data_IF_483649648167
#
_entry.id   IF_483649648167
#
_cell.length_a   1.000
_cell.length_b   1.000
_cell.length_c   1.000
_cell.angle_alpha   90.00
_cell.angle_beta   90.00
_cell.angle_gamma   90.00
#
_symmetry.space_group_name_H-M   'P 1'
#
loop_
_entity.id
_entity.type
_entity.pdbx_description
1 polymer ?
#
# COMPACT_ATOMS: atom_id res chain seq x y z
N UNK A 1 -17.19 83.47 42.41
CA UNK A 1 -16.56 84.11 41.71
C UNK A 1 -18.01 84.04 40.55
N UNK A 2 -18.80 85.58 40.39
CA UNK A 2 -19.49 85.44 39.88
C UNK A 2 -18.68 86.08 37.86
N UNK A 3 -19.66 85.48 37.40
CA UNK A 3 -19.26 85.16 35.70
C UNK A 3 -20.35 86.69 35.23
N UNK A 4 -19.12 87.43 35.37
CA UNK A 4 -19.06 88.78 34.44
C UNK A 4 -19.98 88.59 33.04
N UNK A 5 -21.46 88.96 33.45
CA UNK A 5 -22.40 89.07 31.88
C UNK A 5 -22.05 90.02 31.35
N UNK A 6 -21.50 89.76 30.12
CA UNK A 6 -20.51 90.60 28.93
C UNK A 6 -21.55 92.03 28.88
N UNK A 7 -20.92 92.76 28.88
CA UNK A 7 -21.09 94.54 29.16
C UNK A 7 -22.16 94.50 28.05
N UNK A 8 -23.45 94.51 28.18
CA UNK A 8 -24.39 94.93 27.05
C UNK A 8 -24.57 96.88 26.79
N UNK A 9 -22.98 97.59 26.69
CA UNK A 9 -22.49 98.49 26.42
C UNK A 9 -22.39 99.12 25.03
N UNK A 10 -23.37 99.31 24.61
CA UNK A 10 -23.34 99.64 23.29
C UNK A 10 -23.75 101.75 23.47
N UNK A 11 -22.63 102.46 22.94
CA UNK A 11 -23.00 103.49 22.82
C UNK A 11 -22.73 104.73 23.88
N UNK A 12 -21.77 104.69 24.74
CA UNK A 12 -21.29 106.09 25.75
C UNK A 12 -21.05 106.61 24.49
N UNK A 13 -21.53 107.52 24.61
CA UNK A 13 -21.89 108.87 23.33
C UNK A 13 -21.84 110.15 24.24
N UNK A 14 -20.63 110.68 24.52
CA UNK A 14 -20.05 111.81 25.45
C UNK A 14 -21.33 111.78 26.94
N UNK A 15 -21.11 113.30 27.74
CA UNK A 15 -21.88 113.23 28.91
C UNK A 15 -23.54 112.84 28.78
N UNK A 16 -23.77 112.72 28.27
CA UNK A 16 -25.68 112.74 28.28
C UNK A 16 -25.80 111.19 27.99
N UNK A 17 -25.83 110.26 29.44
CA UNK A 17 -26.05 109.09 29.70
C UNK A 17 -27.58 108.90 29.10
N UNK A 18 -27.91 108.37 27.59
CA UNK A 18 -29.14 108.11 26.78
C UNK A 18 -29.35 106.46 27.32
N UNK A 19 -29.25 106.36 28.42
CA UNK A 19 -30.48 104.81 28.99
C UNK A 19 -31.93 105.20 28.73
N UNK A 20 -32.31 104.28 28.23
CA UNK A 20 -33.49 104.33 27.48
C UNK A 20 -34.50 103.61 28.90
N UNK A 21 -33.71 102.91 29.54
CA UNK A 21 -34.48 102.71 30.65
C UNK A 21 -34.59 103.40 32.03
N UNK A 22 -33.40 104.61 32.06
CA UNK A 22 -34.02 105.85 33.07
C UNK A 22 -34.32 107.40 32.26
N UNK A 23 -34.41 106.85 31.33
CA UNK A 23 -35.54 108.25 30.48
C UNK A 23 -36.87 108.64 30.32
N UNK A 24 -37.34 107.61 30.91
CA UNK A 24 -38.52 108.05 31.52
C UNK A 24 -38.62 108.47 32.85
N UNK A 25 -37.56 107.77 33.81
CA UNK A 25 -37.43 108.85 35.22
C UNK A 25 -37.09 109.62 35.04
N UNK A 26 -35.93 110.54 34.03
CA UNK A 26 -36.17 112.10 33.88
C UNK A 26 -36.80 112.51 33.10
N UNK A 27 -37.56 111.69 32.50
CA UNK A 27 -38.89 112.76 32.00
C UNK A 27 -39.93 113.33 32.67
N UNK A 28 -40.10 112.04 33.72
CA UNK A 28 -41.01 112.17 35.11
C UNK A 28 -40.36 113.36 35.93
N UNK A 29 -39.14 113.20 36.39
CA UNK A 29 -38.77 113.76 37.15
C UNK A 29 -38.56 115.68 36.16
N UNK A 30 -38.38 115.32 35.04
CA UNK A 30 -38.21 117.05 34.52
C UNK A 30 -40.06 117.61 34.77
N UNK A 31 -41.00 116.75 34.55
CA UNK A 31 -42.33 116.86 34.84
C UNK A 31 -42.76 117.35 35.83
N UNK A 32 -42.26 116.71 37.35
CA UNK A 32 -42.25 116.92 38.50
C UNK A 32 -41.35 118.53 38.80
N UNK A 33 -39.91 118.57 38.35
CA UNK A 33 -39.59 120.06 38.40
C UNK A 33 -40.86 121.17 37.64
N UNK A 34 -41.10 120.61 36.47
CA UNK A 34 -42.33 121.79 36.34
C UNK A 34 -43.33 122.66 37.02
N UNK A 35 -43.93 120.99 37.86
CA UNK A 35 -44.83 121.58 38.85
C UNK A 35 -44.26 121.90 40.09
N UNK A 36 -43.11 121.78 40.69
CA UNK A 36 -42.94 121.78 42.39
C UNK A 36 -41.48 123.13 42.17
N UNK A 37 -41.57 123.77 41.14
CA UNK A 37 -40.91 124.57 40.40
C UNK A 37 -41.82 125.93 40.67
N UNK A 38 -41.42 126.43 42.07
CA UNK A 38 -42.23 127.80 42.74
C UNK A 38 -41.08 128.68 42.57
N UNK A 39 -41.07 129.59 41.24
CA UNK A 39 -40.23 130.51 40.70
C UNK A 39 -40.56 131.30 42.42
N UNK A 40 -39.18 131.40 43.01
CA UNK A 40 -39.08 132.95 43.98
C UNK A 40 -39.52 133.90 43.75
N UNK A 41 -39.98 134.81 44.15
CA UNK A 41 -40.66 136.29 43.84
C UNK A 41 -39.00 136.89 43.73
N UNK A 42 -37.90 136.90 43.26
CA UNK A 42 -36.86 137.95 43.19
C UNK A 42 -37.60 138.91 42.37
N UNK A 43 -37.97 140.33 43.32
CA UNK A 43 -38.33 141.85 42.58
C UNK A 43 -37.26 142.47 43.26
N UNK A 44 -35.84 141.77 43.03
CA UNK A 44 -34.68 142.53 43.44
C UNK A 44 -33.61 141.99 42.59
N UNK A 45 -33.70 141.28 41.67
CA UNK A 45 -32.79 141.53 40.60
C UNK A 45 -33.56 142.22 39.03
N UNK A 46 -33.12 143.49 38.88
CA UNK A 46 -33.76 144.08 37.77
C UNK A 46 -34.09 142.78 36.23
N UNK A 47 -35.12 142.39 35.55
CA UNK A 47 -35.50 141.20 35.72
C UNK A 47 -34.83 142.03 34.27
N UNK A 48 -33.73 141.17 33.25
CA UNK A 48 -33.89 140.88 32.21
C UNK A 48 -34.31 141.52 31.04
N UNK A 49 -34.45 142.60 30.38
CA UNK A 49 -35.43 142.64 29.59
C UNK A 49 -36.33 141.65 28.69
N UNK A 50 -37.11 141.77 28.23
CA UNK A 50 -37.96 140.77 27.41
C UNK A 50 -37.22 140.66 26.25
N UNK A 51 -36.40 141.67 25.84
CA UNK A 51 -35.28 141.85 24.69
C UNK A 51 -34.33 140.85 25.06
N UNK A 52 -33.76 141.10 25.98
CA UNK A 52 -32.68 140.34 27.16
C UNK A 52 -32.83 138.87 26.95
N UNK A 53 -33.98 138.60 27.51
CA UNK A 53 -34.66 137.36 27.51
C UNK A 53 -34.68 136.36 26.19
N UNK A 54 -34.89 137.22 25.10
CA UNK A 54 -35.45 136.54 24.17
C UNK A 54 -33.89 136.48 23.29
N UNK A 55 -33.02 137.30 23.20
CA UNK A 55 -31.53 137.28 23.14
C UNK A 55 -30.98 136.02 23.98
N UNK A 56 -31.15 136.18 25.25
CA UNK A 56 -30.70 134.54 25.79
C UNK A 56 -31.18 133.31 24.64
N UNK A 57 -32.32 133.45 24.80
CA UNK A 57 -33.12 132.35 24.33
C UNK A 57 -32.57 131.70 22.83
N UNK A 58 -32.72 133.23 21.94
CA UNK A 58 -31.99 132.99 20.51
C UNK A 58 -30.32 132.54 20.65
N UNK A 59 -30.20 132.70 21.26
CA UNK A 59 -28.30 132.47 21.56
C UNK A 59 -28.36 130.76 21.64
N UNK A 60 -29.28 130.39 22.83
CA UNK A 60 -29.39 129.29 23.40
C UNK A 60 -29.74 128.53 22.54
N UNK A 61 -30.83 128.73 21.67
CA UNK A 61 -31.31 127.75 20.82
C UNK A 61 -30.28 127.36 19.66
N UNK A 62 -29.26 128.87 19.37
CA UNK A 62 -28.44 128.74 18.00
C UNK A 62 -27.17 127.81 18.58
N UNK A 63 -26.98 127.78 19.98
CA UNK A 63 -26.31 127.02 20.83
C UNK A 63 -26.18 125.35 20.47
N UNK A 64 -27.83 125.34 20.49
CA UNK A 64 -28.19 124.19 20.56
C UNK A 64 -28.74 123.55 19.20
N UNK A 65 -28.49 124.12 18.24
CA UNK A 65 -28.79 124.08 16.70
C UNK A 65 -27.59 123.80 16.36
N UNK A 66 -26.38 124.06 16.77
CA UNK A 66 -25.15 124.10 16.52
C UNK A 66 -24.67 122.55 17.36
N UNK A 67 -25.17 122.43 18.96
CA UNK A 67 -24.76 121.06 19.18
C UNK A 67 -25.19 119.99 18.19
N UNK A 68 -26.56 119.99 18.10
CA UNK A 68 -27.05 119.21 17.16
C UNK A 68 -26.27 118.58 16.12
N UNK A 69 -26.05 119.89 14.97
CA UNK A 69 -25.30 119.60 14.01
C UNK A 69 -24.10 118.84 14.04
N UNK A 70 -22.96 118.98 15.75
CA UNK A 70 -22.38 118.18 15.77
C UNK A 70 -22.28 117.12 15.97
N UNK A 71 -23.60 116.54 16.46
CA UNK A 71 -24.06 115.70 17.03
C UNK A 71 -24.25 114.63 15.84
N UNK A 72 -25.21 115.13 15.01
CA UNK A 72 -25.89 114.33 14.20
C UNK A 72 -24.27 114.20 12.73
N UNK A 73 -23.57 115.04 12.61
CA UNK A 73 -22.00 114.83 11.94
C UNK A 73 -21.43 113.72 12.45
N UNK A 74 -20.84 113.77 13.63
CA UNK A 74 -20.89 112.94 14.95
C UNK A 74 -20.92 111.57 14.67
N UNK A 75 -22.01 111.45 14.86
CA UNK A 75 -23.12 110.09 14.78
C UNK A 75 -22.77 109.39 13.51
N UNK A 76 -23.16 110.68 11.75
CA UNK A 76 -23.00 110.65 10.68
C UNK A 76 -21.60 109.31 10.49
N UNK A 77 -20.89 110.25 11.15
CA UNK A 77 -18.96 110.12 11.05
C UNK A 77 -18.89 108.34 11.51
N UNK A 78 -19.58 108.22 13.18
CA UNK A 78 -19.58 106.77 13.98
C UNK A 78 -20.44 105.63 13.18
N UNK A 79 -21.42 105.92 12.73
CA UNK A 79 -22.03 105.22 11.57
C UNK A 79 -21.38 104.72 10.57
N UNK A 80 -20.79 105.51 9.77
CA UNK A 80 -19.52 104.83 8.71
C UNK A 80 -18.62 104.30 9.20
N UNK A 81 -18.15 104.62 9.89
CA UNK A 81 -16.58 103.89 11.48
C UNK A 81 -17.49 102.91 11.26
N UNK A 82 -18.77 102.43 12.11
CA UNK A 82 -18.79 101.02 12.45
C UNK A 82 -19.33 100.20 11.31
N UNK A 83 -19.72 100.99 10.37
CA UNK A 83 -20.32 99.94 8.88
C UNK A 83 -18.73 99.20 8.59
N UNK A 84 -17.89 100.19 8.30
CA UNK A 84 -16.63 99.54 7.82
C UNK A 84 -16.14 98.94 8.93
N UNK A 85 -16.09 98.67 9.94
CA UNK A 85 -15.52 97.72 10.75
C UNK A 85 -16.67 96.85 10.41
N UNK A 86 -17.68 96.50 11.03
CA UNK A 86 -18.28 95.14 10.76
C UNK A 86 -18.57 94.52 9.49
N UNK A 87 -17.90 95.25 8.25
CA UNK A 87 -18.05 94.71 6.96
C UNK A 87 -16.64 94.20 6.74
N UNK A 88 -15.81 94.91 7.56
CA UNK A 88 -14.25 94.00 7.79
C UNK A 88 -14.34 92.97 8.61
N UNK A 89 -15.26 92.92 9.38
CA UNK A 89 -15.51 91.57 10.31
C UNK A 89 -15.97 90.69 9.80
N UNK A 90 -17.29 90.64 8.48
CA UNK A 90 -17.60 89.49 8.11
C UNK A 90 -16.80 89.55 6.80
N UNK A 91 -15.27 90.40 6.52
CA UNK A 91 -14.58 89.70 5.55
C UNK A 91 -13.35 89.34 6.11
N UNK A 92 -13.14 89.40 7.53
CA UNK A 92 -11.89 88.51 8.06
C UNK A 92 -12.47 86.94 8.51
N UNK A 93 -13.91 87.20 8.99
CA UNK A 93 -14.57 85.72 9.29
C UNK A 93 -14.39 84.32 7.86
N UNK A 94 -15.20 85.24 6.63
CA UNK A 94 -15.22 84.50 5.43
C UNK A 94 -13.86 83.85 5.05
N UNK A 95 -12.69 84.73 5.31
CA UNK A 95 -11.40 84.62 5.01
C UNK A 95 -10.61 83.30 5.89
N UNK A 96 -11.04 83.68 7.51
CA UNK A 96 -11.54 82.55 8.25
C UNK A 96 -11.37 81.42 7.76
N UNK A 97 -12.86 81.30 7.50
CA UNK A 97 -13.13 80.23 7.08
C UNK A 97 -13.69 79.22 5.83
N UNK A 98 -12.39 79.91 4.61
CA UNK A 98 -11.97 79.77 3.66
C UNK A 98 -10.43 78.69 4.70
N UNK A 99 -9.81 79.20 5.13
CA UNK A 99 -8.94 78.93 5.35
C UNK A 99 -8.67 77.68 6.18
N UNK A 100 -9.94 77.66 6.98
CA UNK A 100 -10.11 76.13 7.75
C UNK A 100 -10.96 74.86 6.93
N UNK A 101 -11.48 75.23 5.73
CA UNK A 101 -12.14 74.48 4.89
C UNK A 101 -10.41 74.07 3.83
N UNK A 102 -9.31 75.24 3.79
CA UNK A 102 -8.08 74.42 2.90
C UNK A 102 -7.41 73.46 3.88
N UNK A 103 -7.43 73.80 5.23
CA UNK A 103 -6.43 73.19 6.47
C UNK A 103 -6.85 72.08 6.03
N UNK A 104 -8.66 71.74 6.84
CA UNK A 104 -8.78 70.77 6.54
C UNK A 104 -8.90 69.66 5.71
N UNK A 105 -9.16 70.11 4.42
CA UNK A 105 -8.88 69.39 3.01
C UNK A 105 -7.42 68.94 2.87
N UNK A 106 -6.45 69.81 3.26
CA UNK A 106 -5.44 69.20 3.31
C UNK A 106 -4.83 68.57 4.10
N UNK A 107 -5.42 68.41 5.66
CA UNK A 107 -5.18 67.05 6.43
C UNK A 107 -5.71 65.89 6.38
N UNK A 108 -7.25 66.37 5.58
CA UNK A 108 -7.71 64.79 4.91
C UNK A 108 -6.64 64.47 3.95
N UNK A 109 -6.72 65.04 2.91
CA UNK A 109 -5.52 64.46 2.05
C UNK A 109 -3.81 63.83 2.34
N UNK A 110 -3.39 64.85 3.58
CA UNK A 110 -2.15 64.06 3.91
C UNK A 110 -2.71 62.67 4.76
N UNK A 111 -3.39 62.57 5.57
CA UNK A 111 -4.06 61.34 6.03
C UNK A 111 -4.51 60.52 4.80
N UNK A 112 -4.85 60.45 4.10
CA UNK A 112 -5.03 59.68 2.59
C UNK A 112 -3.88 59.17 1.58
N UNK A 113 -3.04 60.15 1.64
CA UNK A 113 -1.59 60.02 0.97
C UNK A 113 -0.57 59.15 2.12
N UNK A 114 -0.71 59.29 3.43
CA UNK A 114 -0.17 58.74 4.12
C UNK A 114 -0.43 57.16 4.14
N UNK A 115 -1.84 56.92 4.12
CA UNK A 115 -2.28 55.66 4.31
C UNK A 115 -2.32 54.77 2.95
N UNK A 116 -2.21 55.53 1.79
CA UNK A 116 -1.61 55.37 0.85
C UNK A 116 0.03 54.53 0.90
N UNK A 117 0.72 55.84 1.17
CA UNK A 117 2.05 55.54 1.51
C UNK A 117 2.30 54.10 2.37
N UNK A 118 1.27 53.71 3.16
CA UNK A 118 1.81 52.79 4.14
C UNK A 118 0.88 51.23 3.87
N UNK A 119 0.68 51.34 2.59
CA UNK A 119 -0.16 50.24 1.98
C UNK A 119 0.30 50.09 1.11
N UNK A 120 1.19 50.77 0.26
CA UNK A 120 2.22 50.28 -1.04
C UNK A 120 3.80 50.01 -0.28
N UNK A 121 4.03 50.62 0.79
CA UNK A 121 4.93 49.83 1.62
C UNK A 121 4.79 48.88 2.11
N UNK A 122 3.79 48.20 2.54
CA UNK A 122 3.60 47.19 3.10
C UNK A 122 3.54 45.97 1.68
N UNK A 123 3.26 46.42 0.51
CA UNK A 123 3.10 45.31 -0.76
C UNK A 123 4.57 44.97 -1.37
N UNK A 124 5.01 46.75 -0.84
CA UNK A 124 6.47 46.24 -1.25
C UNK A 124 7.51 45.36 -0.79
N UNK A 125 7.32 45.16 0.79
CA UNK A 125 7.74 44.36 1.51
C UNK A 125 7.59 43.49 1.55
N UNK A 126 5.91 42.84 1.25
CA UNK A 126 5.98 41.48 0.73
C UNK A 126 6.92 40.97 -0.05
N UNK A 127 6.55 41.68 -1.81
CA UNK A 127 7.48 41.97 -2.86
C UNK A 127 8.79 41.32 -2.59
N UNK A 128 9.50 42.00 -1.98
CA UNK A 128 10.48 41.80 -1.53
C UNK A 128 11.24 40.39 -0.41
N UNK A 129 9.88 40.13 -0.15
CA UNK A 129 10.18 38.63 0.80
C UNK A 129 10.47 37.38 0.27
N UNK A 130 8.86 37.53 -0.80
CA UNK A 130 8.77 36.79 -2.05
C UNK A 130 10.00 36.51 -3.05
N UNK A 131 10.22 37.39 -3.25
CA UNK A 131 11.53 37.58 -4.02
C UNK A 131 12.97 37.23 -3.35
N UNK A 132 13.47 37.47 -2.01
CA UNK A 132 13.75 37.13 -1.55
C UNK A 132 14.45 36.01 -1.79
N UNK A 133 12.99 34.73 -1.39
CA UNK A 133 13.14 33.44 -1.35
C UNK A 133 13.47 32.90 -2.34
N UNK A 134 12.91 32.94 -3.96
CA UNK A 134 13.09 33.25 -5.02
C UNK A 134 14.59 33.13 -5.12
N UNK A 135 15.28 34.45 -5.07
CA UNK A 135 16.62 34.85 -5.17
C UNK A 135 17.34 33.46 -4.24
N UNK A 136 17.29 33.26 -2.85
CA UNK A 136 17.73 32.26 -2.52
C UNK A 136 17.66 30.59 -2.85
N UNK A 137 16.46 29.71 -3.26
CA UNK A 137 16.32 29.20 -4.12
C UNK A 137 16.98 28.57 -5.47
N UNK A 138 17.27 29.93 -5.84
CA UNK A 138 17.80 30.19 -7.07
C UNK A 138 19.54 29.91 -6.84
N UNK A 139 19.78 30.62 -5.81
CA UNK A 139 21.31 30.59 -5.32
C UNK A 139 21.37 28.90 -4.94
N UNK A 140 20.93 28.32 -3.98
CA UNK A 140 20.92 27.03 -4.16
C UNK A 140 21.12 26.19 -5.24
N UNK A 141 20.06 26.58 -6.39
CA UNK A 141 19.86 25.50 -7.43
C UNK A 141 21.61 25.84 -8.59
N UNK A 142 21.73 26.81 -8.29
CA UNK A 142 23.41 27.21 -8.71
C UNK A 142 24.19 27.09 -7.89
N UNK A 143 24.28 26.29 -6.69
CA UNK A 143 25.59 25.57 -6.10
C UNK A 143 25.59 24.28 -6.42
N UNK A 144 24.32 23.42 -6.70
CA UNK A 144 24.31 22.60 -7.26
C UNK A 144 24.50 22.17 -8.40
N UNK A 145 23.96 22.76 -9.31
CA UNK A 145 24.69 22.81 -10.61
C UNK A 145 25.86 23.35 -10.59
N UNK A 146 26.92 24.53 -10.10
CA UNK A 146 28.09 24.22 -10.32
C UNK A 146 29.01 23.04 -9.22
N UNK A 147 28.58 22.25 -8.33
CA UNK A 147 28.93 21.09 -8.33
C UNK A 147 28.79 19.92 -8.98
N UNK A 148 27.63 19.88 -9.78
CA UNK A 148 27.73 18.62 -10.57
C UNK A 148 28.93 18.98 -11.54
N UNK A 149 28.44 20.38 -12.50
CA UNK A 149 29.74 21.10 -13.49
C UNK A 149 31.00 20.64 -12.51
N UNK A 150 31.90 20.83 -11.54
CA UNK A 150 32.78 20.67 -11.14
C UNK A 150 32.56 18.77 -10.91
N UNK A 151 31.93 18.15 -10.66
CA UNK A 151 32.12 16.47 -10.92
C UNK A 151 32.56 16.44 -12.01
N UNK A 152 31.15 16.62 -13.10
CA UNK A 152 31.57 16.43 -14.50
C UNK A 152 33.00 17.32 -14.90
N UNK A 153 33.31 18.36 -14.52
CA UNK A 153 34.82 18.44 -15.10
C UNK A 153 35.64 17.35 -14.41
N UNK A 154 36.18 16.74 -13.30
CA UNK A 154 36.88 15.63 -12.66
C UNK A 154 36.55 14.53 -13.18
N UNK A 155 35.19 14.04 -13.75
CA UNK A 155 35.06 12.79 -14.85
C UNK A 155 36.02 13.05 -15.95
N UNK A 156 35.25 13.85 -16.48
CA UNK A 156 36.26 14.53 -18.11
C UNK A 156 37.71 14.63 -18.06
N UNK A 157 38.23 14.89 -16.89
CA UNK A 157 40.09 14.90 -16.63
C UNK A 157 40.03 13.43 -16.54
N UNK A 158 39.43 12.28 -15.73
CA UNK A 158 39.47 11.01 -15.52
C UNK A 158 39.85 10.21 -16.63
N UNK A 159 38.70 10.81 -17.80
CA UNK A 159 38.59 9.95 -19.04
C UNK A 159 39.33 10.31 -20.44
N UNK A 160 39.92 11.59 -20.19
CA UNK A 160 41.09 12.37 -21.02
C UNK A 160 41.70 11.52 -21.73
N UNK A 161 42.66 10.84 -20.77
CA UNK A 161 43.83 9.84 -20.94
C UNK A 161 43.06 8.48 -22.45
N UNK A 162 41.83 8.00 -21.59
CA UNK A 162 41.21 7.19 -22.65
C UNK A 162 40.97 7.63 -23.75
N UNK A 163 40.26 8.55 -23.83
CA UNK A 163 40.04 9.29 -25.47
C UNK A 163 41.40 9.57 -26.33
N UNK A 164 42.56 10.30 -25.49
CA UNK A 164 43.52 9.98 -26.04
C UNK A 164 44.33 8.33 -26.40
N UNK A 165 43.93 7.52 -25.82
CA UNK A 165 44.29 6.15 -26.41
C UNK A 165 43.51 5.97 -27.53
N UNK A 166 42.29 6.11 -27.29
CA UNK A 166 41.30 5.91 -28.43
C UNK A 166 41.70 6.49 -29.78
N UNK A 167 41.81 8.03 -29.60
CA UNK A 167 42.74 8.38 -30.89
C UNK A 167 43.81 8.05 -31.23
N UNK A 168 44.79 7.75 -30.58
CA UNK A 168 45.72 6.85 -31.29
C UNK A 168 45.68 6.01 -31.45
N UNK A 169 44.73 4.97 -31.07
CA UNK A 169 44.21 3.57 -31.96
C UNK A 169 44.15 3.77 -33.25
N UNK A 170 42.88 4.46 -33.30
CA UNK A 170 42.16 5.21 -34.67
C UNK A 170 42.91 5.63 -36.25
N UNK A 171 44.34 6.24 -35.09
CA UNK A 171 45.51 7.01 -35.86
C UNK A 171 46.38 5.81 -36.52
N UNK A 172 46.61 4.49 -35.39
CA UNK A 172 47.47 3.69 -36.05
C UNK A 172 46.87 2.54 -36.53
N UNK A 173 45.39 2.32 -36.81
CA UNK A 173 44.91 0.87 -36.90
C UNK A 173 43.96 1.90 -38.02
N UNK A 174 44.20 1.13 -39.40
CA UNK A 174 43.08 1.44 -40.73
C UNK A 174 41.79 0.70 -40.47
N UNK A 175 41.29 0.24 -39.38
CA UNK A 175 40.40 -0.71 -39.19
C UNK A 175 38.66 0.22 -38.58
N UNK A 176 39.28 1.91 -38.44
CA UNK A 176 38.19 2.33 -37.28
C UNK A 176 38.15 3.56 -38.30
N UNK A 177 37.40 4.18 -38.72
CA UNK A 177 37.29 5.76 -39.33
C UNK A 177 37.26 6.81 -38.01
N UNK A 178 36.63 6.38 -36.44
CA UNK A 178 36.22 7.38 -36.13
C UNK A 178 36.42 6.57 -34.65
N UNK A 179 36.76 7.43 -33.13
CA UNK A 179 36.76 6.88 -31.96
C UNK A 179 35.25 6.56 -31.60
N UNK A 180 34.59 6.92 -32.33
CA UNK A 180 32.91 6.47 -32.04
C UNK A 180 32.34 5.17 -33.07
N UNK A 181 33.22 5.15 -34.25
CA UNK A 181 33.08 3.71 -34.78
C UNK A 181 33.69 2.31 -33.71
N UNK A 182 34.94 3.02 -32.89
CA UNK A 182 35.86 2.12 -32.13
C UNK A 182 34.43 1.56 -31.38
N UNK A 183 33.79 2.42 -30.87
CA UNK A 183 32.96 2.94 -29.49
C UNK A 183 31.99 1.94 -29.88
N UNK A 184 30.87 2.13 -30.90
CA UNK A 184 29.99 1.26 -31.70
C UNK A 184 30.16 -0.10 -31.98
N UNK A 185 31.31 -0.24 -32.37
CA UNK A 185 31.42 -1.86 -32.74
C UNK A 185 31.54 -2.41 -31.29
N UNK A 186 32.49 -1.99 -30.35
CA UNK A 186 32.27 -2.31 -29.04
C UNK A 186 31.36 -2.63 -28.35
N UNK A 187 30.14 -1.82 -28.39
CA UNK A 187 29.12 -2.00 -27.79
C UNK A 187 28.02 -2.55 -28.40
N UNK A 188 28.04 -2.71 -29.89
CA UNK A 188 27.69 -4.53 -30.56
C UNK A 188 28.08 -5.37 -29.95
N UNK A 189 29.57 -5.19 -29.86
CA UNK A 189 29.71 -6.71 -29.22
C UNK A 189 29.80 -6.97 -27.72
N UNK A 190 29.74 -6.46 -26.87
CA UNK A 190 28.95 -5.94 -25.84
C UNK A 190 27.68 -6.48 -26.05
N UNK A 191 26.58 -5.79 -26.46
CA UNK A 191 25.25 -6.94 -26.71
C UNK A 191 25.25 -7.75 -27.29
N UNK A 192 26.02 -8.07 -28.55
CA UNK A 192 26.30 -9.48 -28.48
C UNK A 192 26.58 -10.81 -27.75
N UNK A 193 27.42 -10.22 -26.71
CA UNK A 193 28.03 -10.49 -25.74
C UNK A 193 26.90 -11.70 -24.49
N UNK A 194 26.35 -10.10 -24.31
CA UNK A 194 25.13 -10.20 -23.13
C UNK A 194 23.59 -10.80 -24.17
N UNK A 195 23.99 -11.17 -25.11
CA UNK A 195 22.65 -11.78 -26.37
C UNK A 195 22.89 -13.21 -25.50
N UNK A 196 24.21 -13.57 -26.45
CA UNK A 196 24.81 -15.40 -26.46
C UNK A 196 24.84 -15.22 -25.09
N UNK A 197 25.24 -14.90 -23.48
CA UNK A 197 25.36 -15.39 -22.41
C UNK A 197 23.85 -15.58 -21.83
N UNK A 198 22.71 -14.99 -22.56
CA UNK A 198 21.50 -15.05 -21.91
C UNK A 198 20.84 -16.46 -22.66
N UNK A 199 21.20 -16.29 -23.85
CA UNK A 199 21.11 -17.61 -24.76
C UNK A 199 21.81 -18.78 -24.22
N UNK A 200 22.68 -19.03 -24.18
CA UNK A 200 23.45 -19.98 -23.07
C UNK A 200 23.07 -20.27 -21.58
N UNK A 201 22.72 -18.99 -21.24
CA UNK A 201 21.78 -19.67 -19.42
C UNK A 201 20.59 -20.24 -20.00
N UNK A 202 19.59 -19.81 -20.98
CA UNK A 202 18.49 -20.43 -21.47
C UNK A 202 18.86 -22.04 -21.39
N UNK A 203 19.88 -22.09 -22.14
CA UNK A 203 19.93 -23.76 -22.79
C UNK A 203 20.67 -24.66 -22.13
N UNK A 204 21.60 -23.63 -20.87
CA UNK A 204 21.94 -24.58 -20.14
C UNK A 204 20.72 -25.00 -18.76
N UNK A 205 19.52 -23.88 -18.69
CA UNK A 205 18.27 -24.19 -17.71
C UNK A 205 17.50 -25.44 -18.83
N UNK A 206 17.58 -25.24 -19.98
CA UNK A 206 16.89 -26.28 -21.08
C UNK A 206 17.77 -27.86 -20.75
N UNK A 207 18.95 -27.85 -20.63
CA UNK A 207 19.59 -29.42 -20.39
C UNK A 207 19.64 -29.84 -18.70
N UNK A 208 19.55 -28.75 -17.87
CA UNK A 208 19.65 -29.07 -16.22
C UNK A 208 17.93 -29.67 -16.37
N UNK A 209 16.96 -29.39 -16.86
CA UNK A 209 15.65 -29.56 -17.17
C UNK A 209 15.29 -31.07 -17.66
N UNK A 210 16.12 -31.55 -18.55
CA UNK A 210 16.22 -32.73 -19.80
C UNK A 210 16.67 -33.74 -18.63
N UNK A 211 17.80 -33.05 -18.23
CA UNK A 211 18.93 -33.98 -16.61
C UNK A 211 17.87 -34.80 -15.84
N UNK A 212 17.21 -33.98 -15.30
CA UNK A 212 16.10 -33.99 -14.10
C UNK A 212 15.05 -35.06 -14.61
N UNK A 213 14.57 -34.50 -15.55
CA UNK A 213 13.65 -35.77 -16.45
C UNK A 213 14.44 -36.95 -16.73
N UNK A 214 15.59 -36.84 -16.87
CA UNK A 214 16.09 -37.94 -17.57
C UNK A 214 16.27 -39.42 -16.20
N UNK A 215 17.15 -38.41 -15.07
CA UNK A 215 17.10 -39.16 -14.08
C UNK A 215 15.83 -39.56 -13.22
N UNK A 216 14.31 -38.86 -13.28
CA UNK A 216 13.21 -39.10 -13.08
C UNK A 216 12.97 -41.04 -14.02
N UNK A 217 13.32 -40.25 -15.30
CA UNK A 217 12.32 -41.72 -16.03
C UNK A 217 13.57 -42.87 -15.28
N UNK A 218 14.96 -42.88 -15.40
CA UNK A 218 15.87 -43.77 -15.10
C UNK A 218 15.25 -44.56 -13.67
N UNK A 219 15.22 -43.49 -12.82
CA UNK A 219 14.79 -43.90 -11.72
C UNK A 219 13.38 -44.89 -11.52
N UNK A 220 12.45 -44.08 -12.55
CA UNK A 220 11.23 -45.14 -12.47
C UNK A 220 11.47 -46.50 -13.40
N UNK A 221 12.29 -46.33 -14.49
CA UNK A 221 12.76 -47.75 -15.02
C UNK A 221 13.19 -48.21 -14.60
N UNK A 222 14.21 -48.22 -13.11
CA UNK A 222 15.04 -48.82 -11.96
C UNK A 222 14.08 -49.23 -11.44
N UNK A 223 13.22 -48.61 -10.65
CA UNK A 223 12.41 -49.03 -9.80
C UNK A 223 11.10 -50.25 -10.70
N UNK A 224 10.47 -50.55 -11.95
CA UNK A 224 9.82 -51.21 -12.51
C UNK A 224 10.83 -52.76 -12.67
N UNK A 225 11.72 -51.96 -13.39
CA UNK A 225 12.81 -53.37 -13.62
C UNK A 225 13.43 -54.18 -12.58
N UNK A 226 13.05 -53.19 -11.23
CA UNK A 226 13.55 -54.31 -9.68
C UNK A 226 12.14 -54.88 -9.22
N UNK A 227 10.96 -54.38 -9.52
CA UNK A 227 9.76 -54.77 -9.20
C UNK A 227 9.73 -56.23 -10.23
N UNK A 228 10.12 -56.51 -12.09
CA UNK A 228 9.72 -57.13 -12.59
C UNK A 228 10.98 -58.52 -11.88
N UNK A 229 12.16 -58.24 -11.67
CA UNK A 229 13.21 -58.91 -11.01
C UNK A 229 12.43 -59.78 -9.87
N UNK A 230 11.98 -58.92 -9.04
CA UNK A 230 11.06 -59.77 -7.55
C UNK A 230 9.94 -60.93 -8.30
N UNK A 231 9.16 -60.29 -9.17
CA UNK A 231 8.19 -60.93 -9.67
C UNK A 231 8.56 -62.42 -10.47
N UNK A 232 9.70 -61.85 -11.08
CA UNK A 232 10.26 -63.33 -11.58
C UNK A 232 10.54 -64.06 -10.92
N UNK A 233 11.04 -63.75 -9.41
CA UNK A 233 12.20 -64.39 -8.75
C UNK A 233 10.72 -65.24 -7.98
N UNK A 234 9.76 -64.71 -7.83
CA UNK A 234 8.60 -65.50 -7.22
C UNK A 234 8.13 -66.40 -8.14
N UNK A 235 7.93 -66.31 -9.42
CA UNK A 235 7.71 -67.17 -10.79
C UNK A 235 8.39 -68.44 -10.51
N UNK A 236 9.71 -67.95 -10.30
CA UNK A 236 10.93 -69.71 -10.57
C UNK A 236 10.70 -69.77 -9.76
N UNK A 237 10.35 -69.46 -8.11
CA UNK A 237 10.17 -69.86 -6.79
C UNK A 237 8.86 -70.80 -6.93
N UNK A 238 7.70 -70.10 -7.44
CA UNK A 238 6.39 -71.44 -7.64
C UNK A 238 6.86 -72.33 -8.65
N UNK A 239 7.71 -72.31 -9.54
CA UNK A 239 7.44 -73.51 -10.75
C UNK A 239 8.56 -74.36 -10.29
N UNK A 240 9.40 -73.95 -9.50
CA UNK A 240 10.33 -74.58 -8.72
C UNK A 240 9.53 -75.81 -7.86
N UNK A 241 9.00 -75.33 -6.68
CA UNK A 241 7.79 -75.90 -6.19
C UNK A 241 7.05 -76.98 -6.63
N UNK A 242 6.03 -76.47 -7.84
CA UNK A 242 5.11 -77.30 -8.87
C UNK A 242 6.23 -77.99 -9.60
N UNK A 243 7.54 -77.76 -9.99
CA UNK A 243 8.53 -79.36 -10.73
C UNK A 243 8.23 -80.13 -9.41
N UNK A 244 8.90 -79.77 -8.14
CA UNK A 244 9.20 -80.74 -7.16
C UNK A 244 7.89 -81.60 -6.65
N UNK A 245 6.56 -81.51 -7.02
CA UNK A 245 5.25 -81.74 -6.60
C UNK A 245 5.25 -82.91 -7.67
N UNK A 246 5.26 -82.08 -8.58
CA UNK A 246 5.12 -83.05 -10.72
C UNK A 246 6.14 -84.27 -10.39
N UNK A 247 7.25 -84.18 -9.89
CA UNK A 247 8.47 -85.00 -9.55
C UNK A 247 7.90 -86.19 -8.22
N UNK A 248 6.96 -85.74 -7.36
CA UNK A 248 7.47 -86.37 -6.61
C UNK A 248 5.95 -87.65 -7.16
N UNK A 249 4.69 -86.93 -7.67
CA UNK A 249 3.71 -87.58 -8.02
C UNK A 249 3.79 -88.65 -9.32
N UNK A 250 4.75 -87.94 -9.97
CA UNK A 250 5.59 -88.95 -11.13
C UNK A 250 5.92 -90.24 -10.19
N UNK A 251 6.54 -90.50 -9.19
CA UNK A 251 7.44 -91.15 -8.33
C UNK A 251 6.23 -92.23 -7.91
N UNK A 252 4.95 -91.45 -7.08
CA UNK A 252 4.40 -92.44 -6.81
C UNK A 252 3.91 -92.73 -7.45
N UNK A 253 3.49 -92.51 -9.13
CA UNK A 253 2.62 -93.26 -10.42
C UNK A 253 3.63 -94.16 -10.51
N UNK A 254 4.92 -93.81 -10.74
CA UNK A 254 5.72 -95.15 -11.18
C UNK A 254 5.49 -96.20 -10.52
N UNK A 255 5.53 -96.06 -8.49
CA UNK A 255 5.79 -97.56 -7.38
C UNK A 255 4.07 -98.09 -7.56
N UNK A 256 3.60 -97.51 -7.95
CA UNK A 256 2.34 -98.05 -8.12
C UNK A 256 1.35 -98.75 -9.65
N UNK A 257 2.72 -98.33 -10.51
CA UNK A 257 2.25 -98.85 -11.70
C UNK A 257 2.88 -100.31 -11.72
N UNK A 258 4.25 -100.10 -11.07
CA UNK A 258 5.10 -101.31 -10.41
C UNK A 258 4.47 -102.41 -9.91
N UNK A 259 3.53 -101.86 -8.86
CA UNK A 259 3.41 -102.50 -7.74
C UNK A 259 1.75 -103.59 -8.41
N UNK A 260 1.22 -102.52 -9.54
CA UNK A 260 -0.01 -103.46 -10.01
C UNK A 260 0.65 -104.18 -11.31
N UNK A 261 1.67 -103.82 -12.25
CA UNK A 261 2.65 -105.37 -12.66
C UNK A 261 3.29 -106.59 -12.02
N UNK A 262 3.65 -105.93 -11.01
CA UNK A 262 4.09 -107.24 -10.00
C UNK A 262 2.67 -108.13 -9.43
N UNK A 263 1.56 -107.16 -9.08
CA UNK A 263 0.57 -108.00 -8.17
C UNK A 263 0.24 -108.59 -9.96
N UNK A 264 -0.01 -108.25 -10.96
CA UNK A 264 -0.53 -109.02 -12.42
C UNK A 264 0.25 -109.99 -12.37
N UNK A 265 1.55 -110.09 -12.43
CA UNK A 265 2.51 -111.22 -12.41
C UNK A 265 1.92 -112.41 -11.69
N UNK A 266 2.48 -111.90 -10.62
CA UNK A 266 2.24 -113.25 -9.47
C UNK A 266 0.70 -113.74 -9.51
N UNK A 267 -0.19 -112.95 -9.90
CA UNK A 267 -1.72 -113.56 -10.30
C UNK A 267 -1.53 -114.29 -11.82
N UNK A 268 -0.39 -114.03 -12.38
CA UNK A 268 -0.45 -114.98 -13.48
C UNK A 268 0.21 -116.53 -13.52
N UNK A 269 1.24 -116.10 -12.68
CA UNK A 269 2.19 -117.10 -12.11
C UNK A 269 0.94 -117.87 -11.34
N UNK A 270 0.25 -117.54 -10.30
CA UNK A 270 -0.16 -118.34 -9.53
C UNK A 270 -1.28 -118.83 -10.25
N UNK A 271 -1.80 -118.43 -11.31
CA UNK A 271 -3.02 -119.03 -12.27
C UNK A 271 -1.98 -120.38 -13.04
N UNK A 272 -1.02 -119.79 -13.48
CA UNK A 272 -0.04 -120.73 -14.41
C UNK A 272 0.27 -122.07 -12.98
N UNK A 273 0.47 -122.03 -12.27
CA UNK A 273 1.22 -122.82 -11.64
C UNK A 273 -0.09 -123.76 -11.10
N UNK A 274 -1.06 -123.23 -11.24
CA UNK A 274 -2.58 -124.16 -10.79
C UNK A 274 -2.88 -124.78 -11.80
N UNK A 275 -3.13 -124.37 -12.79
CA UNK A 275 -2.97 -124.98 -14.13
C UNK A 275 -1.95 -126.33 -14.55
N UNK A 276 -0.58 -126.04 -13.63
CA UNK A 276 -0.02 -126.70 -13.58
C UNK A 276 0.02 -128.05 -13.14
N UNK A 277 -0.31 -127.73 -11.80
CA UNK A 277 -1.01 -128.84 -10.76
C UNK A 277 -2.17 -130.04 -11.34
N UNK A 278 -3.16 -129.09 -11.85
CA UNK A 278 -3.92 -129.72 -12.64
C UNK A 278 -3.58 -130.57 -13.44
N UNK A 279 -2.65 -130.17 -14.70
CA UNK A 279 -2.21 -131.11 -15.69
C UNK A 279 -1.75 -132.51 -14.93
N UNK A 280 -0.21 -131.93 -13.79
CA UNK A 280 -0.07 -133.34 -12.73
C UNK A 280 -1.16 -134.40 -12.44
N UNK A 281 -1.62 -134.01 -11.83
CA UNK A 281 -2.92 -134.71 -11.35
C UNK A 281 -3.65 -135.04 -12.29
N UNK A 282 -4.22 -134.72 -13.24
CA UNK A 282 -4.88 -135.63 -14.59
C UNK A 282 -3.71 -136.44 -14.85
N UNK A 283 -2.77 -136.19 -15.57
CA UNK A 283 -1.53 -137.30 -16.33
C UNK A 283 -1.44 -138.05 -15.33
N UNK A 284 -2.13 -138.38 -13.95
CA UNK A 284 -1.63 -139.61 -12.54
C UNK A 284 -2.84 -140.38 -12.95
N UNK A 285 -3.79 -139.55 -13.30
CA UNK A 285 -5.28 -140.61 -13.68
C UNK A 285 -5.43 -140.84 -14.52
N UNK A 286 -4.49 -140.78 -16.23
CA UNK A 286 -3.71 -140.79 -17.37
C UNK A 286 -5.37 -140.08 -18.07
N UNK A 287 -6.29 -139.61 -17.41
CA UNK A 287 -6.82 -138.19 -18.10
C UNK A 287 -6.58 -137.51 -18.84
N UNK A 288 -6.95 -137.21 -20.43
CA UNK A 288 -6.54 -136.22 -20.85
C UNK A 288 -7.40 -134.90 -21.07
N UNK A 289 -7.23 -134.15 -20.44
CA UNK A 289 -8.87 -132.91 -20.52
C UNK A 289 -7.65 -131.66 -20.15
N UNK A 290 -8.08 -130.00 -21.23
CA UNK A 290 -7.25 -129.57 -21.36
C UNK A 290 -8.17 -128.37 -20.87
N UNK A 291 -8.34 -128.06 -19.58
CA UNK A 291 -9.18 -126.66 -19.29
C UNK A 291 -8.66 -125.74 -19.60
N UNK A 292 -10.31 -125.11 -20.35
CA UNK A 292 -9.39 -123.32 -21.24
C UNK A 292 -9.47 -122.56 -19.95
N UNK A 293 -8.56 -121.76 -20.00
CA UNK A 293 -7.68 -120.47 -18.76
C UNK A 293 -9.43 -119.45 -18.23
N UNK A 294 -10.49 -119.69 -18.62
CA UNK A 294 -11.29 -119.22 -18.24
C UNK A 294 -11.96 -119.96 -16.44
N UNK A 295 -12.33 -121.17 -17.14
CA UNK A 295 -12.89 -122.07 -15.44
C UNK A 295 -11.70 -122.46 -14.16
N UNK A 296 -11.15 -121.24 -13.68
CA UNK A 296 -10.49 -121.76 -12.74
C UNK A 296 -10.69 -122.39 -11.38
N UNK A 297 -12.27 -121.56 -10.85
CA UNK A 297 -12.82 -122.36 -9.78
C UNK A 297 -13.01 -123.71 -10.11
N UNK A 298 -13.21 -124.19 -11.20
CA UNK A 298 -13.21 -125.83 -11.54
C UNK A 298 -12.41 -126.37 -11.52
N UNK A 299 -11.37 -126.11 -11.85
CA UNK A 299 -9.85 -126.48 -12.05
C UNK A 299 -9.41 -126.59 -10.21
N UNK A 300 -9.85 -125.56 -9.59
CA UNK A 300 -9.37 -125.86 -7.90
C UNK A 300 -9.87 -126.48 -7.48
N UNK A 301 -11.22 -126.96 -7.60
CA UNK A 301 -12.73 -128.08 -7.03
C UNK A 301 -11.96 -129.22 -7.75
N UNK A 302 -11.26 -129.55 -8.80
CA UNK A 302 -11.07 -130.82 -9.22
C UNK A 302 -10.14 -130.93 -8.35
N UNK A 303 -8.62 -130.57 -8.86
CA UNK A 303 -7.61 -129.95 -7.65
C UNK A 303 -7.97 -130.31 -6.65
N UNK A 304 -8.64 -130.01 -5.64
CA UNK A 304 -9.31 -130.32 -3.98
C UNK A 304 -9.74 -131.78 -4.21
N UNK A 305 -10.56 -131.87 -4.74
CA UNK A 305 -10.95 -133.03 -4.67
C UNK A 305 -9.89 -134.41 -4.87
N UNK A 306 -9.31 -134.18 -5.86
CA UNK A 306 -7.63 -135.39 -5.69
C UNK A 306 -6.95 -135.43 -4.64
N UNK A 307 -6.96 -134.12 -3.93
CA UNK A 307 -5.94 -133.63 -2.87
C UNK A 307 -7.33 -134.45 -1.63
N UNK A 308 -7.91 -134.25 -1.49
CA UNK A 308 -8.45 -134.70 -0.74
C UNK A 308 -8.81 -136.65 -1.06
N UNK A 309 -8.51 -137.18 -2.07
CA UNK A 309 -8.89 -139.08 -1.89
C UNK A 309 -7.05 -139.34 -1.59
N UNK A 310 -6.42 -138.41 -2.22
CA UNK A 310 -4.44 -138.62 -1.69
C UNK A 310 -4.72 -138.56 -0.46
N UNK A 311 -5.10 -137.72 0.44
CA UNK A 311 -4.60 -137.30 1.58
C UNK A 311 -5.54 -138.60 2.54
N UNK A 312 -6.53 -138.74 2.22
CA UNK A 312 -7.28 -140.33 2.44
C UNK A 312 -6.74 -141.60 2.09
N UNK A 313 -5.76 -141.77 1.55
CA UNK A 313 -5.06 -142.88 0.60
C UNK A 313 -3.50 -142.88 1.94
N UNK A 314 -2.80 -141.69 2.23
CA UNK A 314 -1.99 -141.07 3.05
C UNK A 314 -2.06 -141.52 4.24
N UNK A 315 -3.45 -141.22 4.81
CA UNK A 315 -4.26 -141.12 6.22
C UNK A 315 -4.18 -143.04 6.54
N UNK A 316 -4.89 -143.80 5.51
CA UNK A 316 -4.73 -145.29 5.23
C UNK A 316 -3.36 -146.00 5.50
N UNK A 317 -2.15 -145.79 4.67
CA UNK A 317 -1.13 -146.21 5.35
C UNK A 317 -0.54 -145.93 5.80
N UNK A 318 -0.35 -144.77 6.47
CA UNK A 318 0.01 -144.54 7.94
C UNK A 318 -0.77 -144.95 8.72
N UNK A 319 -2.13 -145.00 8.83
CA UNK A 319 -3.09 -146.51 10.01
C UNK A 319 -2.10 -147.61 9.35
N UNK A 320 -1.93 -148.00 8.38
CA UNK A 320 -1.56 -149.48 7.97
C UNK A 320 0.16 -149.99 8.14
N UNK A 321 0.48 -148.97 8.54
CA UNK A 321 2.54 -149.39 8.79
C UNK A 321 2.29 -149.38 10.55
N UNK A 322 2.66 -150.48 10.91
CA UNK A 322 2.74 -150.50 11.88
C UNK A 322 4.21 -149.77 12.73
N UNK A 323 5.35 -149.69 11.94
CA UNK A 323 6.73 -149.18 12.16
C UNK A 323 7.17 -147.94 12.70
N UNK A 324 6.09 -147.07 12.83
CA UNK A 324 6.32 -145.45 13.94
C UNK A 324 6.53 -146.17 15.05
N UNK A 325 6.24 -146.91 15.82
CA UNK A 325 6.47 -147.63 17.53
C UNK A 325 7.90 -147.94 17.96
N UNK A 326 9.10 -147.42 16.51
CA UNK A 326 10.36 -147.93 17.04
C UNK A 326 11.33 -146.37 16.56
N UNK A 327 11.07 -145.71 16.59
CA UNK A 327 12.35 -144.44 16.63
C UNK A 327 11.54 -143.41 17.52
N UNK A 328 10.18 -143.67 18.46
CA UNK A 328 10.26 -143.07 19.36
C UNK A 328 10.68 -143.68 21.05
N UNK A 329 11.26 -144.84 21.08
CA UNK A 329 12.12 -146.06 21.73
C UNK A 329 13.56 -145.41 22.05
N UNK A 330 14.14 -144.46 21.09
CA UNK A 330 15.79 -143.99 21.36
C UNK A 330 15.97 -142.60 21.40
N UNK A 331 14.90 -141.63 21.10
CA UNK A 331 15.10 -140.32 22.13
C UNK A 331 14.86 -139.95 23.45
N UNK A 332 14.34 -140.93 24.58
CA UNK A 332 14.29 -141.18 25.99
C UNK A 332 15.53 -141.09 27.00
N UNK A 333 17.00 -141.39 25.97
CA UNK A 333 18.42 -141.80 26.69
C UNK A 333 19.24 -140.85 25.80
N UNK A 334 18.87 -139.42 26.03
CA UNK A 334 19.94 -138.50 26.24
C UNK A 334 19.32 -137.11 27.41
N UNK A 335 19.62 -137.65 28.62
CA UNK A 335 19.19 -136.40 29.70
C UNK A 335 20.68 -135.23 29.17
#
# INVERSE_FOLDING_TARGET
>A
MPRVKPTKKLDVLGNLDLRPEDAVGDYISSKQQNKFFVIPPNSDSAGDSIELIYVNNLREHEAMLKLQEEMLTSAKRQTKLNSARVRNMYKIQERLRRRFIEVNSFIKDCADKKRVAEKTAQAETLNHKELGEGIESFKDSIGELKAFREALKATVQEFQPYEKVLDEVVKVSDIFVSPKDCTDRCDALMLAQVEINKLEHQKLQDIENMRQRMVQITNDAALTVLGLKNDLAKLERSYNESRVQCLRWEKILAKTKDAINNNYMDKERTIDAITNLHRILLRRRDVHSFPARGDLDKVLDAIMGEVEILTGVVKEIESSDPSIKHEEARDKSLC
#
